data_IF_381471179629
#
_entry.id   IF_381471179629
#
_cell.length_a   1.000
_cell.length_b   1.000
_cell.length_c   1.000
_cell.angle_alpha   90.00
_cell.angle_beta   90.00
_cell.angle_gamma   90.00
#
_symmetry.space_group_name_H-M   'P 1'
#
loop_
_entity.id
_entity.type
_entity.pdbx_description
1 polymer ?
#
# COMPACT_ATOMS: atom_id res chain seq x y z
N UNK A 1 -51.63 6.83 -20.91
CA UNK A 1 -50.56 8.34 -20.96
C UNK A 1 -50.04 7.62 -19.42
N UNK A 2 -50.64 7.19 -18.50
CA UNK A 2 -49.74 6.64 -16.86
C UNK A 2 -48.84 5.77 -17.12
N UNK A 3 -48.48 4.79 -18.45
CA UNK A 3 -47.33 3.89 -18.57
C UNK A 3 -45.85 4.02 -19.16
N UNK A 4 -45.78 4.94 -19.55
CA UNK A 4 -44.85 5.87 -20.42
C UNK A 4 -43.59 6.93 -19.30
N UNK A 5 -44.51 7.22 -18.50
CA UNK A 5 -43.51 7.84 -17.26
C UNK A 5 -42.56 6.96 -16.53
N UNK A 6 -43.74 6.08 -16.30
CA UNK A 6 -42.53 5.03 -15.27
C UNK A 6 -41.19 4.75 -15.89
N UNK A 7 -40.96 4.03 -17.19
CA UNK A 7 -40.26 4.13 -18.02
C UNK A 7 -38.84 4.49 -18.45
N UNK A 8 -39.25 6.39 -18.24
CA UNK A 8 -37.92 7.48 -18.61
C UNK A 8 -37.62 7.85 -16.95
N UNK A 9 -38.46 7.54 -15.82
CA UNK A 9 -37.79 7.85 -14.55
C UNK A 9 -36.74 6.59 -13.98
N UNK A 10 -36.64 5.46 -14.86
CA UNK A 10 -35.95 4.19 -14.66
C UNK A 10 -34.41 4.59 -15.20
N UNK A 11 -34.63 5.83 -16.63
CA UNK A 11 -33.14 5.53 -17.24
C UNK A 11 -32.35 6.62 -16.78
N UNK A 12 -32.34 7.41 -15.38
CA UNK A 12 -31.73 8.53 -15.23
C UNK A 12 -31.10 7.82 -13.99
N UNK A 13 -30.86 7.06 -13.62
CA UNK A 13 -30.02 6.40 -12.31
C UNK A 13 -28.99 5.65 -13.04
N UNK A 14 -28.52 5.36 -13.97
CA UNK A 14 -27.30 4.67 -14.14
C UNK A 14 -26.02 6.14 -14.44
N UNK A 15 -25.91 6.56 -13.21
CA UNK A 15 -24.42 7.17 -12.93
C UNK A 15 -23.51 6.16 -13.58
N UNK A 16 -22.55 6.64 -14.72
CA UNK A 16 -21.49 5.64 -14.65
C UNK A 16 -20.99 5.42 -13.28
N UNK A 17 -20.55 4.39 -12.98
CA UNK A 17 -19.50 4.17 -12.09
C UNK A 17 -18.63 4.65 -12.13
N UNK A 18 -17.77 5.62 -12.07
CA UNK A 18 -16.79 6.35 -11.99
C UNK A 18 -15.81 5.38 -11.27
N UNK A 19 -15.12 4.36 -12.36
CA UNK A 19 -14.08 3.37 -11.60
C UNK A 19 -13.43 4.16 -10.87
N UNK A 20 -13.15 4.01 -9.31
CA UNK A 20 -11.94 5.05 -9.03
C UNK A 20 -10.56 4.70 -9.20
N UNK A 21 -9.80 5.73 -9.54
CA UNK A 21 -8.67 5.29 -10.34
C UNK A 21 -7.76 4.43 -9.03
N UNK A 22 -7.28 3.69 -9.05
CA UNK A 22 -6.45 2.95 -8.51
C UNK A 22 -4.95 3.76 -7.76
N UNK A 23 -5.22 4.41 -6.57
CA UNK A 23 -4.13 5.55 -6.20
C UNK A 23 -3.20 4.87 -6.36
N UNK A 24 -2.73 3.35 -6.47
CA UNK A 24 -1.22 2.69 -6.01
C UNK A 24 -0.67 2.29 -7.24
N UNK A 25 -1.51 2.81 -8.45
CA UNK A 25 -0.73 2.37 -10.05
C UNK A 25 0.69 2.72 -10.20
N UNK A 26 1.54 1.80 -10.68
CA UNK A 26 1.02 0.50 -10.88
C UNK A 26 0.30 -0.94 -10.50
N UNK A 27 0.79 -0.86 -8.84
CA UNK A 27 0.48 -1.87 -7.77
C UNK A 27 -1.12 -1.82 -7.82
N UNK A 28 -1.89 -3.13 -7.33
CA UNK A 28 -3.15 -3.33 -7.06
C UNK A 28 -3.00 -3.84 -5.94
N UNK A 29 -3.60 -3.10 -4.71
CA UNK A 29 -3.50 -4.00 -3.55
C UNK A 29 -5.36 -4.13 -3.15
N UNK A 30 -5.30 -5.72 -3.08
CA UNK A 30 -6.33 -5.73 -2.56
C UNK A 30 -6.76 -5.96 -0.93
N UNK A 31 -8.10 -4.91 -0.84
CA UNK A 31 -8.39 -4.62 0.80
C UNK A 31 -8.45 -6.43 1.38
N UNK A 32 -7.70 -6.60 2.60
CA UNK A 32 -7.73 -7.72 3.34
C UNK A 32 -9.11 -7.91 4.47
N UNK A 33 -9.87 -8.76 4.35
CA UNK A 33 -10.94 -8.70 5.46
C UNK A 33 -10.23 -8.49 6.62
N UNK A 34 -11.74 -7.68 6.78
CA UNK A 34 -11.69 -6.82 8.11
C UNK A 34 -11.21 -5.84 8.50
N UNK A 35 -10.66 -5.47 6.90
CA UNK A 35 -10.01 -3.93 7.03
C UNK A 35 -10.84 -3.13 6.01
N UNK A 36 -10.31 -1.59 6.48
CA UNK A 36 -11.55 -0.56 5.40
C UNK A 36 -9.91 0.46 4.96
N UNK A 37 -10.31 0.48 3.62
CA UNK A 37 -9.26 1.80 3.68
C UNK A 37 -10.14 2.97 3.19
N UNK A 38 -9.02 3.96 3.79
CA UNK A 38 -9.02 5.41 4.61
C UNK A 38 -9.01 6.41 3.23
N UNK A 39 -8.99 7.10 2.89
CA UNK A 39 -8.63 7.96 1.75
C UNK A 39 -8.52 9.57 2.56
N UNK A 40 -6.90 9.83 2.47
CA UNK A 40 -6.30 11.00 2.49
C UNK A 40 -5.80 11.74 1.20
N UNK A 41 -4.70 13.06 1.61
CA UNK A 41 -4.99 13.47 0.54
C UNK A 41 -2.82 13.16 0.50
N UNK A 42 -3.36 12.49 -0.53
CA UNK A 42 -1.55 12.22 -0.97
C UNK A 42 -1.29 10.85 -0.21
N UNK A 43 -1.77 10.21 0.81
CA UNK A 43 -1.97 8.73 1.41
C UNK A 43 -3.20 8.15 1.38
N UNK A 44 -3.31 6.88 1.44
CA UNK A 44 -3.87 5.83 2.13
C UNK A 44 -3.70 5.28 3.24
N UNK A 45 -4.91 4.85 4.17
CA UNK A 45 -4.87 3.86 5.02
C UNK A 45 -5.70 3.06 5.58
N UNK A 46 -5.17 2.01 5.17
CA UNK A 46 -5.68 0.64 5.85
C UNK A 46 -5.77 0.33 6.55
N UNK A 47 -6.85 0.32 7.72
CA UNK A 47 -7.37 0.34 9.24
C UNK A 47 -7.80 -1.11 9.47
N UNK A 48 -7.58 -1.87 10.20
CA UNK A 48 -8.43 -2.93 11.21
C UNK A 48 -8.13 -2.92 12.60
N UNK A 49 -9.49 -2.43 12.76
CA UNK A 49 -9.21 -2.06 14.70
C UNK A 49 -8.06 -0.93 14.66
N UNK A 50 -7.53 -0.79 15.58
CA UNK A 50 -6.42 0.11 16.06
C UNK A 50 -5.09 -0.28 15.59
N UNK A 51 -4.75 -1.19 14.38
CA UNK A 51 -3.90 -1.30 13.99
C UNK A 51 -3.92 -0.71 12.54
N UNK A 52 -3.26 0.57 11.70
CA UNK A 52 -2.92 1.09 10.50
C UNK A 52 -1.76 0.90 9.73
N UNK A 53 -1.65 0.54 8.47
CA UNK A 53 -0.85 0.14 7.27
C UNK A 53 -1.08 2.14 6.82
N UNK A 54 -0.02 3.08 6.50
CA UNK A 54 -0.06 3.97 5.88
C UNK A 54 0.18 3.84 4.25
N UNK A 55 0.02 3.81 3.03
CA UNK A 55 0.14 3.31 1.70
C UNK A 55 0.71 4.87 0.82
N UNK A 56 1.65 4.60 0.42
CA UNK A 56 2.36 6.00 -0.05
C UNK A 56 2.77 5.41 -1.28
N UNK A 57 2.67 5.99 -2.46
CA UNK A 57 3.24 6.18 -3.73
C UNK A 57 3.99 7.24 -4.35
N UNK A 58 5.23 6.96 -4.40
CA UNK A 58 6.03 7.57 -4.75
C UNK A 58 6.97 7.11 -6.42
N UNK A 59 6.33 7.80 -7.84
CA UNK A 59 6.25 7.58 -8.97
C UNK A 59 8.02 8.10 -9.18
N UNK A 60 8.55 7.70 -10.35
CA UNK A 60 9.80 7.75 -10.67
C UNK A 60 10.97 8.25 -9.85
N UNK A 61 11.46 6.98 -9.07
CA UNK A 61 12.40 6.66 -8.42
C UNK A 61 13.64 6.52 -9.54
N UNK A 62 14.44 6.92 -10.03
CA UNK A 62 15.11 6.41 -11.25
C UNK A 62 16.33 6.13 -10.73
N UNK A 63 16.75 4.82 -10.48
CA UNK A 63 18.09 3.98 -10.24
C UNK A 63 18.30 2.75 -10.95
N UNK A 64 19.09 2.46 -11.57
CA UNK A 64 20.19 1.46 -12.03
C UNK A 64 20.05 0.60 -10.71
N UNK A 65 20.47 0.58 -9.76
CA UNK A 65 20.82 -0.33 -8.55
C UNK A 65 19.65 -0.69 -7.44
N UNK A 66 18.28 -1.37 -7.52
CA UNK A 66 17.19 -1.37 -6.85
C UNK A 66 17.38 -1.14 -5.35
N UNK A 67 18.45 -2.02 -5.15
CA UNK A 67 19.01 -2.68 -3.68
C UNK A 67 19.51 -1.65 -2.82
N UNK A 68 20.33 -0.45 -4.10
CA UNK A 68 21.27 0.63 -3.30
C UNK A 68 20.29 1.53 -3.80
N UNK A 69 19.20 1.45 -4.17
CA UNK A 69 18.15 2.89 -3.93
C UNK A 69 17.43 2.83 -3.10
N UNK A 70 16.88 1.84 -2.52
CA UNK A 70 15.78 0.91 -1.50
C UNK A 70 16.68 1.33 -0.43
N UNK A 71 18.26 0.90 -0.52
CA UNK A 71 18.75 1.74 1.37
C UNK A 71 18.60 3.34 1.00
N UNK A 72 18.58 3.61 0.48
CA UNK A 72 19.24 4.77 0.83
C UNK A 72 17.47 5.52 0.70
N UNK A 73 16.73 5.14 0.13
CA UNK A 73 14.82 5.70 0.83
C UNK A 73 14.56 5.49 2.12
N UNK A 74 15.23 4.09 2.76
CA UNK A 74 14.67 4.01 4.25
C UNK A 74 15.42 4.99 5.13
N UNK A 75 16.99 5.10 4.88
CA UNK A 75 17.66 6.17 5.32
C UNK A 75 17.91 7.73 5.62
N UNK A 76 16.97 8.23 3.75
CA UNK A 76 16.12 9.40 3.71
C UNK A 76 15.15 10.13 4.74
N UNK A 77 14.20 8.45 4.81
CA UNK A 77 13.05 8.64 5.64
C UNK A 77 13.06 8.56 7.01
N UNK A 78 13.74 8.33 7.34
CA UNK A 78 14.49 7.95 8.82
C UNK A 78 16.02 7.39 8.92
N UNK A 79 16.97 8.28 9.07
CA UNK A 79 18.32 7.99 9.55
C UNK A 79 18.51 7.27 10.47
N UNK A 80 18.11 6.82 11.38
CA UNK A 80 18.19 5.93 12.57
C UNK A 80 17.59 4.96 12.41
N UNK A 81 16.61 4.62 11.16
CA UNK A 81 16.05 2.93 10.56
C UNK A 81 16.69 2.28 10.88
N UNK A 82 16.33 1.02 11.76
CA UNK A 82 16.92 -0.75 11.79
C UNK A 82 16.42 -0.95 10.23
N UNK A 83 17.43 -1.17 9.06
CA UNK A 83 17.04 -2.71 8.34
C UNK A 83 16.95 -3.81 8.58
N UNK A 84 16.13 -4.66 8.37
CA UNK A 84 15.75 -5.66 8.63
C UNK A 84 16.22 -6.68 7.59
N UNK A 85 15.15 -7.05 6.38
CA UNK A 85 15.18 -7.63 5.39
C UNK A 85 14.97 -7.22 4.08
N UNK A 86 16.23 -7.79 3.02
CA UNK A 86 15.87 -7.82 1.60
C UNK A 86 15.49 -8.79 1.03
N UNK A 87 13.55 -8.82 0.40
CA UNK A 87 13.06 -9.65 0.30
C UNK A 87 13.02 -9.27 -1.50
N UNK A 88 13.62 -10.27 -2.69
CA UNK A 88 13.74 -10.48 -3.80
C UNK A 88 11.76 -10.78 -4.27
N UNK A 89 11.23 -10.03 -5.05
CA UNK A 89 9.96 -10.58 -5.15
C UNK A 89 9.96 -10.72 -6.95
N UNK A 90 8.95 -10.81 -7.80
CA UNK A 90 9.08 -11.09 -8.66
C UNK A 90 9.30 -10.10 -9.91
N UNK A 91 9.68 -10.93 -10.78
CA UNK A 91 9.94 -9.82 -11.92
C UNK A 91 10.77 -8.27 -11.89
N UNK A 92 11.55 -8.92 -11.55
CA UNK A 92 12.57 -7.75 -11.05
C UNK A 92 12.20 -6.48 -9.97
N UNK A 93 11.28 -6.93 -9.59
CA UNK A 93 10.59 -5.93 -8.30
C UNK A 93 11.45 -6.28 -6.96
N UNK A 94 12.05 -5.68 -6.06
CA UNK A 94 12.77 -5.87 -4.71
C UNK A 94 12.03 -5.25 -3.55
N UNK A 95 11.61 -5.51 -2.39
CA UNK A 95 11.31 -5.15 -1.33
C UNK A 95 12.77 -4.79 0.09
N UNK A 96 12.29 -4.17 0.86
CA UNK A 96 13.25 -3.68 2.38
C UNK A 96 12.62 -3.40 3.29
N UNK A 97 12.55 -4.36 4.42
CA UNK A 97 11.63 -4.25 5.66
C UNK A 97 12.81 -3.11 6.37
N UNK A 98 12.21 -2.39 7.23
CA UNK A 98 12.39 -1.70 8.09
C UNK A 98 11.42 -1.12 9.45
N UNK A 99 12.37 -1.47 10.76
CA UNK A 99 11.84 -0.51 11.98
C UNK A 99 12.61 1.15 12.21
N UNK A 100 11.29 1.74 12.61
CA UNK A 100 11.84 3.17 12.57
C UNK A 100 10.30 4.00 13.67
N UNK A 101 11.36 4.89 14.40
CA UNK A 101 10.63 5.47 15.66
C UNK A 101 9.15 6.03 14.91
N UNK A 102 8.67 6.46 15.76
CA UNK A 102 6.95 7.11 15.09
C UNK A 102 7.47 8.52 14.62
N UNK A 103 7.07 8.02 13.32
CA UNK A 103 7.14 9.31 12.07
C UNK A 103 5.82 9.72 11.61
N UNK A 104 4.79 9.40 12.06
CA UNK A 104 3.41 9.67 11.94
C UNK A 104 2.73 10.10 12.96
N UNK A 105 3.43 10.46 14.24
CA UNK A 105 2.83 11.31 15.74
C UNK A 105 1.85 10.20 16.28
N UNK A 106 2.48 8.98 15.98
CA UNK A 106 0.85 8.12 16.92
C UNK A 106 1.54 7.94 17.89
N UNK A 107 3.14 7.93 18.35
CA UNK A 107 3.49 7.42 19.77
C UNK A 107 3.55 6.27 19.75
N UNK A 108 3.86 5.34 18.82
CA UNK A 108 4.31 4.28 18.78
C UNK A 108 5.54 3.63 17.50
N UNK A 109 6.22 2.59 17.38
CA UNK A 109 7.02 2.79 16.95
C UNK A 109 6.12 1.77 15.37
N UNK A 110 6.89 1.87 14.06
CA UNK A 110 6.48 1.89 12.83
C UNK A 110 7.53 0.17 12.46
N UNK A 111 6.72 -0.46 11.57
CA UNK A 111 6.95 -1.75 10.61
C UNK A 111 6.94 -0.98 9.63
N UNK A 112 8.14 -1.00 8.71
CA UNK A 112 7.73 -0.34 6.85
C UNK A 112 8.17 -1.09 6.03
N UNK A 113 7.79 -1.36 4.85
CA UNK A 113 7.76 -2.12 4.06
C UNK A 113 7.80 -0.93 2.44
N UNK A 114 8.97 -0.73 2.21
CA UNK A 114 9.44 -0.39 0.54
C UNK A 114 9.64 -1.23 -0.20
N UNK A 115 8.24 -1.02 -1.69
CA UNK A 115 8.80 -1.26 -3.19
C UNK A 115 9.23 -0.91 -4.05
N UNK A 116 10.34 -1.54 -4.27
CA UNK A 116 10.35 -0.56 -5.61
C UNK A 116 10.60 -1.85 -6.90
N UNK A 117 10.24 -1.26 -7.71
CA UNK A 117 9.83 -2.09 -9.24
C UNK A 117 10.96 -1.50 -10.77
N UNK A 118 11.31 -2.07 -11.41
CA UNK A 118 11.86 -1.25 -12.97
C UNK A 118 11.31 -0.61 -13.45
N UNK A 119 10.17 -0.01 -13.15
CA UNK A 119 9.12 1.22 -13.59
C UNK A 119 9.88 2.32 -13.08
N UNK A 120 10.57 2.17 -11.81
CA UNK A 120 10.87 3.36 -10.49
C UNK A 120 9.83 4.07 -10.17
N UNK A 121 8.70 2.98 -9.88
CA UNK A 121 7.30 3.66 -8.75
C UNK A 121 8.02 3.05 -7.72
N UNK A 122 8.17 3.44 -6.69
CA UNK A 122 8.14 3.05 -5.01
C UNK A 122 7.12 3.13 -4.52
N UNK A 123 6.05 1.58 -3.94
CA UNK A 123 5.14 1.99 -3.04
C UNK A 123 5.86 1.88 -1.54
N UNK A 124 5.25 2.46 -0.63
CA UNK A 124 5.85 2.37 0.65
C UNK A 124 4.60 2.26 1.96
N UNK A 125 4.74 1.25 2.02
CA UNK A 125 3.12 0.75 3.49
C UNK A 125 4.10 0.67 4.62
N UNK A 126 3.70 2.03 5.59
CA UNK A 126 4.49 2.18 6.51
C UNK A 126 3.26 1.42 7.49
N UNK A 127 3.47 0.54 8.55
CA UNK A 127 2.40 -0.37 9.81
C UNK A 127 2.70 0.39 10.80
N UNK A 128 1.91 0.34 11.90
CA UNK A 128 1.79 0.91 13.03
C UNK A 128 0.49 0.53 14.22
N UNK A 129 0.34 -0.21 15.74
CA UNK A 129 -0.58 -0.18 15.91
C UNK A 129 -0.98 0.59 17.53
N UNK A 130 -2.07 1.28 17.77
CA UNK A 130 -2.02 2.35 18.80
C UNK A 130 -2.14 1.41 19.86
N UNK A 131 -2.00 0.21 20.21
CA UNK A 131 -1.75 -0.40 21.49
C UNK A 131 -0.58 -1.19 21.32
N UNK A 132 0.31 -0.65 20.11
CA UNK A 132 1.88 -0.90 20.55
C UNK A 132 1.81 -2.63 20.08
N UNK A 133 0.62 -3.43 19.22
CA UNK A 133 0.44 -4.73 19.22
C UNK A 133 1.32 -4.94 17.74
N UNK A 134 2.86 -5.33 17.18
CA UNK A 134 3.54 -5.55 16.36
C UNK A 134 3.06 -6.70 15.90
N UNK A 135 2.53 -7.89 16.33
CA UNK A 135 2.06 -9.25 15.68
C UNK A 135 0.99 -8.83 14.68
N UNK A 136 -0.09 -7.48 15.39
CA UNK A 136 -0.68 -7.45 14.46
C UNK A 136 -0.61 -6.38 13.11
N UNK A 137 0.17 -5.62 13.04
CA UNK A 137 0.85 -4.74 11.99
C UNK A 137 1.38 -5.80 11.08
N UNK A 138 2.26 -6.98 11.75
CA UNK A 138 3.25 -7.73 10.68
C UNK A 138 1.99 -8.68 9.67
N UNK A 139 0.70 -9.00 10.84
CA UNK A 139 -0.43 -9.66 10.20
C UNK A 139 -0.87 -8.62 9.13
N UNK A 140 -1.24 -8.11 9.08
CA UNK A 140 -1.57 -6.75 8.01
C UNK A 140 -1.04 -6.66 6.89
N UNK A 141 0.30 -6.18 7.24
CA UNK A 141 1.25 -6.06 6.35
C UNK A 141 1.15 -7.54 5.26
N UNK A 142 1.73 -8.51 6.02
CA UNK A 142 1.34 -10.35 5.27
C UNK A 142 0.13 -9.79 4.65
N UNK A 143 -0.38 -9.27 4.97
CA UNK A 143 -2.14 -10.01 4.19
C UNK A 143 -2.26 -8.91 2.51
N UNK A 144 -1.96 -7.33 3.08
CA UNK A 144 -1.54 -6.66 1.91
C UNK A 144 -0.27 -7.20 0.95
N UNK A 145 0.62 -8.01 1.33
CA UNK A 145 1.98 -8.07 0.51
C UNK A 145 1.47 -9.35 -0.50
N UNK A 146 0.58 -10.25 0.42
CA UNK A 146 0.33 -11.63 -0.28
C UNK A 146 -0.75 -11.36 -1.37
N UNK A 147 -1.55 -10.14 -1.48
CA UNK A 147 -2.49 -9.64 -2.37
C UNK A 147 -2.09 -8.88 -3.09
N UNK A 148 -0.70 -8.59 -3.22
CA UNK A 148 -0.25 -7.22 -3.80
C UNK A 148 0.13 -7.72 -5.28
N UNK A 149 -0.35 -7.36 -6.52
CA UNK A 149 -0.10 -7.43 -7.59
C UNK A 149 0.31 -6.44 -8.84
N UNK A 150 1.06 -6.86 -9.76
CA UNK A 150 1.09 -5.66 -10.71
C UNK A 150 0.89 -6.10 -12.37
N UNK A 151 -0.15 -5.04 -12.78
CA UNK A 151 -0.44 -5.60 -14.25
C UNK A 151 -1.45 -7.70 -13.59
N UNK A 152 -1.89 -7.49 -12.21
CA UNK A 152 -2.88 -9.13 -12.36
C UNK A 152 -1.29 -9.94 -12.26
N UNK A 153 0.10 -10.14 -11.76
CA UNK A 153 0.86 -10.44 -11.33
C UNK A 153 0.84 -10.37 -10.65
N UNK A 154 1.50 -11.37 -9.49
CA UNK A 154 1.39 -11.69 -7.78
C UNK A 154 2.98 -10.90 -7.91
N UNK A 155 2.94 -10.58 -7.02
CA UNK A 155 4.71 -10.01 -6.56
C UNK A 155 5.22 -10.45 -5.96
N UNK A 156 4.53 -11.33 -4.27
CA UNK A 156 4.77 -12.41 -3.53
C UNK A 156 5.21 -13.90 -4.54
N UNK A 157 6.46 -14.48 -4.31
CA UNK A 157 6.52 -15.69 -5.22
C UNK A 157 5.93 -16.63 -3.74
N UNK A 158 4.59 -17.15 -3.60
CA UNK A 158 4.94 -18.33 -2.62
C UNK A 158 5.88 -19.28 -3.16
N UNK A 159 6.49 -19.76 -2.32
CA UNK A 159 7.18 -21.28 -2.53
C UNK A 159 6.50 -22.34 -2.11
#
# INVERSE_FOLDING_TARGET
MKRIICILLMLLFTFPAFAQENPFAPYEIAIPDGAVLENGEGSHTFVSGKTRVVAMLIPRVPDADIEAALQRMVFQFDPDAVMEDFLPMAEGYAAVTSRSDDQFGAGVDQLNVLILGPSGDLLILSGYDLDGNEDKVQSLLDALLENLTVNALPLVQTN
#
